data_IF_572374536789
#
_entry.id   IF_572374536789
#
_cell.length_a   1.000
_cell.length_b   1.000
_cell.length_c   1.000
_cell.angle_alpha   90.00
_cell.angle_beta   90.00
_cell.angle_gamma   90.00
#
_symmetry.space_group_name_H-M   'P 1'
#
loop_
_entity.id
_entity.type
_entity.pdbx_description
1 polymer ?
#
# COMPACT_ATOMS: atom_id res chain seq x y z
N UNK A 1 -3.89 10.64 -7.81
CA UNK A 1 -3.97 9.54 -7.78
C UNK A 1 -4.58 9.36 -9.05
N UNK A 2 -3.65 8.76 -9.83
CA UNK A 2 -4.06 7.41 -11.28
C UNK A 2 -4.90 6.34 -10.83
N UNK A 3 -6.25 6.46 -11.24
CA UNK A 3 -6.99 5.53 -11.92
C UNK A 3 -6.89 4.28 -10.62
N UNK A 4 -7.51 4.61 -9.57
CA UNK A 4 -7.90 3.19 -8.28
C UNK A 4 -8.87 2.14 -8.83
N UNK A 5 -9.32 2.27 -9.75
CA UNK A 5 -10.18 1.24 -10.26
C UNK A 5 -8.93 -0.04 -10.64
N UNK A 6 -8.35 0.04 -11.77
CA UNK A 6 -7.86 -1.20 -12.07
C UNK A 6 -7.07 -1.96 -10.92
N UNK A 7 -6.57 -1.00 -10.01
CA UNK A 7 -5.91 -1.76 -8.54
C UNK A 7 -6.97 -2.41 -7.64
N UNK A 8 -7.79 -1.83 -7.54
CA UNK A 8 -8.86 -2.38 -6.94
C UNK A 8 -9.72 -3.63 -7.39
N UNK A 9 -9.72 -3.67 -8.67
CA UNK A 9 -10.05 -4.88 -9.65
C UNK A 9 -9.18 -6.14 -9.87
N UNK A 10 -7.89 -5.58 -9.69
CA UNK A 10 -6.24 -6.56 -9.42
C UNK A 10 -6.33 -6.83 -7.77
N UNK A 11 -7.11 -6.46 -7.23
CA UNK A 11 -6.70 -6.66 -5.23
C UNK A 11 -5.50 -5.98 -4.96
N UNK A 12 -4.92 -4.90 -6.10
CA UNK A 12 -3.88 -4.70 -5.89
C UNK A 12 -3.74 -3.76 -4.60
N UNK A 13 -2.57 -3.20 -3.86
CA UNK A 13 -2.48 -2.34 -2.74
C UNK A 13 -2.98 -0.68 -3.46
N UNK A 14 -3.65 -0.35 -2.76
CA UNK A 14 -4.64 0.79 -3.39
C UNK A 14 -3.61 2.24 -3.31
N UNK A 15 -2.59 2.21 -2.36
CA UNK A 15 -1.34 3.16 -2.39
C UNK A 15 -0.60 2.12 -2.44
N UNK A 16 0.86 3.13 -3.27
CA UNK A 16 1.95 3.02 -3.13
C UNK A 16 3.17 3.29 -1.34
N UNK A 17 2.06 3.44 -0.18
CA UNK A 17 2.49 3.90 0.71
C UNK A 17 4.11 3.22 1.14
N UNK A 18 4.29 2.02 0.72
CA UNK A 18 5.59 0.93 1.12
C UNK A 18 6.32 1.93 -0.01
N UNK A 19 6.45 2.03 -1.54
CA UNK A 19 7.47 2.65 -2.14
C UNK A 19 8.10 4.58 -1.72
N UNK A 20 6.51 4.80 -0.87
CA UNK A 20 6.97 6.23 -0.54
C UNK A 20 7.85 6.21 0.34
N UNK A 21 7.09 5.14 1.87
CA UNK A 21 7.95 5.18 2.87
C UNK A 21 9.32 4.66 2.68
N UNK A 22 9.73 3.45 2.19
CA UNK A 22 10.84 2.81 0.97
C UNK A 22 11.97 4.52 0.48
N UNK A 23 11.40 5.35 -0.25
CA UNK A 23 12.30 6.09 -0.61
C UNK A 23 12.39 7.70 0.23
N UNK A 24 11.06 7.74 1.38
CA UNK A 24 11.85 8.68 2.36
C UNK A 24 12.64 7.95 3.36
N UNK A 25 12.92 6.66 3.38
CA UNK A 25 13.63 6.04 4.19
C UNK A 25 14.99 6.19 3.86
N UNK A 26 15.45 6.15 2.61
CA UNK A 26 16.72 6.00 2.02
C UNK A 26 16.72 7.91 1.81
N UNK A 27 16.23 8.80 1.77
CA UNK A 27 16.31 9.83 2.05
C UNK A 27 16.68 10.63 3.20
N UNK A 28 16.11 9.86 4.47
CA UNK A 28 16.36 10.17 5.66
C UNK A 28 17.59 9.43 6.02
N UNK A 29 18.17 8.03 5.62
CA UNK A 29 19.49 7.93 5.29
C UNK A 29 20.42 8.37 4.56
N UNK A 30 20.31 9.22 3.39
CA UNK A 30 21.40 10.27 2.78
C UNK A 30 22.25 11.47 3.91
N UNK A 31 23.22 11.23 3.79
CA UNK A 31 24.10 12.17 4.31
C UNK A 31 24.65 13.00 3.37
N UNK A 32 24.52 14.40 3.81
CA UNK A 32 26.15 15.00 2.81
C UNK A 32 26.90 14.48 2.31
N UNK A 33 28.12 14.35 2.49
CA UNK A 33 29.18 13.77 2.76
C UNK A 33 29.76 12.33 3.59
N UNK A 34 28.92 10.93 3.00
CA UNK A 34 29.04 9.53 3.70
C UNK A 34 30.38 9.40 2.78
N UNK A 35 31.13 8.37 4.10
CA UNK A 35 32.34 7.49 3.82
C UNK A 35 31.83 6.70 2.75
N UNK A 36 33.13 5.64 2.10
CA UNK A 36 32.45 4.39 1.67
C UNK A 36 31.67 3.31 2.67
N UNK A 37 32.12 3.29 3.42
CA UNK A 37 31.83 2.53 4.66
C UNK A 37 30.23 2.68 5.40
N UNK A 38 30.21 4.12 5.47
CA UNK A 38 29.03 4.38 6.12
C UNK A 38 27.94 3.90 4.23
N UNK A 39 28.37 4.21 3.80
CA UNK A 39 26.90 3.77 2.31
C UNK A 39 26.97 2.39 2.55
N UNK A 40 27.98 1.88 2.76
CA UNK A 40 28.11 0.22 2.58
C UNK A 40 27.06 -0.71 3.93
N UNK A 41 27.30 -0.06 5.14
CA UNK A 41 26.92 0.22 6.28
C UNK A 41 25.08 -0.11 5.94
N UNK A 42 24.71 1.68 5.02
CA UNK A 42 23.24 2.10 4.71
C UNK A 42 22.64 1.11 4.06
N UNK A 43 23.64 0.62 2.83
CA UNK A 43 22.91 -0.70 2.01
C UNK A 43 22.96 -1.68 2.78
N UNK A 44 23.38 -2.70 3.52
CA UNK A 44 23.32 -3.29 4.03
C UNK A 44 22.05 -3.43 4.85
N UNK A 45 21.72 -2.44 5.83
CA UNK A 45 20.22 -2.02 6.47
C UNK A 45 19.12 -2.55 5.45
N UNK A 46 19.41 -1.62 4.42
CA UNK A 46 18.12 -1.66 3.42
C UNK A 46 18.01 -2.57 2.61
N UNK A 47 19.01 -3.70 2.85
CA UNK A 47 19.17 -4.69 1.92
C UNK A 47 18.60 -6.11 2.84
N UNK A 48 18.44 -5.76 4.24
CA UNK A 48 18.07 -7.05 5.19
C UNK A 48 16.48 -6.39 5.19
N UNK A 49 16.24 -5.19 5.33
CA UNK A 49 14.97 -4.85 5.67
C UNK A 49 14.22 -5.03 3.97
N UNK A 50 14.64 -5.62 2.85
CA UNK A 50 13.54 -6.03 1.93
C UNK A 50 13.64 -7.05 1.46
N UNK A 51 14.69 -8.38 2.37
CA UNK A 51 14.60 -9.23 2.45
C UNK A 51 13.40 -10.31 3.15
N UNK A 52 13.74 -9.30 4.56
CA UNK A 52 13.02 -10.32 5.88
C UNK A 52 11.57 -10.59 5.07
N UNK A 53 10.51 -9.85 3.89
CA UNK A 53 9.25 -10.28 3.59
C UNK A 53 9.73 -11.43 2.54
N UNK A 54 10.33 -11.50 1.57
CA UNK A 54 10.96 -12.39 1.25
C UNK A 54 10.76 -14.15 1.61
N UNK A 55 12.06 -13.53 2.69
CA UNK A 55 12.61 -14.70 3.39
C UNK A 55 11.32 -15.36 4.59
N UNK A 56 10.53 -14.76 4.96
CA UNK A 56 9.31 -15.02 5.70
C UNK A 56 8.37 -15.85 4.89
N UNK A 57 8.01 -15.56 3.01
CA UNK A 57 7.29 -16.00 1.94
C UNK A 57 7.67 -17.69 2.36
N UNK A 58 9.54 -17.54 1.82
CA UNK A 58 9.77 -18.67 1.23
C UNK A 58 9.52 -19.57 2.79
N UNK A 59 9.76 -18.96 3.67
CA UNK A 59 9.39 -19.96 5.19
C UNK A 59 8.32 -20.41 5.38
N UNK A 60 7.19 -20.17 4.30
CA UNK A 60 5.91 -20.33 4.51
C UNK A 60 4.98 -19.61 5.82
N UNK A 61 5.62 -18.47 6.09
CA UNK A 61 4.98 -17.70 6.98
C UNK A 61 4.13 -16.64 6.13
N UNK A 62 2.52 -17.33 6.00
CA UNK A 62 1.36 -16.51 5.61
C UNK A 62 1.80 -14.85 6.33
N UNK A 63 1.33 -14.31 5.61
CA UNK A 63 1.72 -12.54 5.22
C UNK A 63 0.68 -11.62 6.30
N UNK A 64 1.72 -11.13 6.82
CA UNK A 64 0.91 -10.58 8.37
C UNK A 64 -0.36 -10.22 7.56
N UNK A 65 -1.44 -10.16 8.76
CA UNK A 65 -3.00 -9.76 8.68
C UNK A 65 -2.86 -8.29 8.08
N UNK A 66 -3.69 -7.67 7.35
CA UNK A 66 -3.75 -6.16 7.05
C UNK A 66 -4.48 -6.31 8.35
N UNK A 67 -4.98 -4.71 8.19
CA UNK A 67 -5.36 -4.45 9.37
C UNK A 67 -6.98 -4.65 9.38
N UNK A 68 -7.69 -5.32 9.88
CA UNK A 68 -9.31 -5.45 9.12
C UNK A 68 -9.89 -3.95 8.73
N UNK A 69 -9.86 -2.95 9.52
CA UNK A 69 -9.90 -2.14 8.57
C UNK A 69 -10.01 -1.34 7.29
N UNK A 70 -8.86 -2.27 6.81
CA UNK A 70 -8.08 -1.56 5.69
C UNK A 70 -8.89 -3.02 4.78
N UNK A 71 -9.20 -4.08 5.21
CA UNK A 71 -9.80 -5.41 4.59
C UNK A 71 -11.83 -4.65 4.46
N UNK A 72 -11.99 -4.40 5.03
CA UNK A 72 -13.37 -4.16 5.07
C UNK A 72 -13.54 -3.03 3.92
N UNK A 73 -12.99 -1.74 3.99
CA UNK A 73 -12.64 -0.50 3.48
C UNK A 73 -12.43 -0.58 1.90
N UNK A 74 -11.86 -2.11 1.71
CA UNK A 74 -11.61 -2.56 0.19
C UNK A 74 -12.48 -3.27 -0.28
N UNK A 75 -13.53 -3.90 0.71
CA UNK A 75 -14.47 -4.94 0.46
C UNK A 75 -15.90 -3.91 0.02
N UNK A 76 -15.65 -3.27 0.77
CA UNK A 76 -16.95 -1.96 0.85
C UNK A 76 -16.66 -0.94 -0.53
N UNK A 77 -15.40 -0.53 -1.28
CA UNK A 77 -15.47 -0.27 -2.54
C UNK A 77 -15.40 -1.32 -3.63
N UNK A 78 -15.11 -2.43 -3.77
CA UNK A 78 -15.19 -3.31 -4.31
C UNK A 78 -17.04 -3.64 -4.34
N UNK A 79 -18.06 -3.19 -3.65
CA UNK A 79 -19.04 -3.39 -3.72
C UNK A 79 -20.06 -2.18 -4.46
N UNK A 80 -18.85 -1.04 -3.77
CA UNK A 80 -19.43 0.18 -4.55
C UNK A 80 -19.44 0.08 -5.84
N UNK A 81 -18.20 -0.10 -6.62
CA UNK A 81 -17.89 -0.25 -7.53
C UNK A 81 -18.74 -1.25 -8.34
N UNK A 82 -19.03 -2.27 -7.84
CA UNK A 82 -19.73 -3.75 -8.74
C UNK A 82 -21.16 -3.04 -8.85
N UNK A 83 -21.87 -1.96 -7.83
CA UNK A 83 -23.08 -1.39 -8.07
C UNK A 83 -23.63 -0.20 -9.00
N UNK A 84 -22.27 0.61 -9.45
CA UNK A 84 -22.09 1.63 -10.49
C UNK A 84 -23.22 1.59 -11.38
N UNK A 85 -23.35 0.49 -12.05
CA UNK A 85 -25.04 0.66 -12.80
C UNK A 85 -26.04 -0.01 -12.30
N UNK A 86 -26.40 -0.22 -11.08
CA UNK A 86 -27.62 -0.90 -10.64
C UNK A 86 -27.79 0.34 -9.68
N UNK A 87 -27.27 0.81 -9.12
CA UNK A 87 -28.13 2.13 -8.06
C UNK A 87 -28.06 3.11 -8.68
N UNK A 88 -29.37 3.69 -8.43
CA UNK A 88 -29.36 5.29 -8.26
C UNK A 88 -28.25 6.26 -8.84
N UNK A 89 -28.00 7.04 -9.54
CA UNK A 89 -27.13 7.98 -8.90
C UNK A 89 -26.45 9.06 -8.15
N UNK A 90 -27.55 9.03 -7.52
CA UNK A 90 -28.06 9.96 -6.08
C UNK A 90 -27.54 8.94 -5.27
N UNK A 91 -28.15 7.48 -5.16
CA UNK A 91 -27.54 6.89 -4.05
C UNK A 91 -26.07 6.16 -4.23
N UNK A 92 -26.02 5.90 -5.15
CA UNK A 92 -24.38 5.98 -5.34
C UNK A 92 -23.23 7.22 -5.16
N UNK A 93 -23.61 8.45 -5.46
CA UNK A 93 -22.76 9.22 -4.63
C UNK A 93 -23.23 9.79 -3.32
N UNK A 94 -23.98 9.25 -2.58
CA UNK A 94 -24.36 9.15 -0.92
C UNK A 94 -23.43 8.04 -0.84
N UNK A 95 -23.43 6.96 -1.36
CA UNK A 95 -22.85 6.13 -0.48
C UNK A 95 -21.24 5.95 -1.00
N UNK A 96 -20.82 6.75 -1.88
CA UNK A 96 -19.30 6.91 -2.52
C UNK A 96 -19.05 7.75 -1.09
N UNK A 97 -19.68 9.33 -0.40
CA UNK A 97 -19.64 10.10 0.63
C UNK A 97 -19.12 9.78 1.47
N UNK A 98 -19.92 8.96 1.95
CA UNK A 98 -19.95 8.07 3.51
C UNK A 98 -18.32 7.40 3.32
N UNK A 99 -18.38 6.62 2.56
CA UNK A 99 -17.01 5.94 2.24
C UNK A 99 -15.52 7.16 2.13
N UNK A 100 -15.51 7.95 1.64
CA UNK A 100 -14.80 8.59 1.79
C UNK A 100 -14.16 10.00 2.97
N UNK A 101 -15.45 10.28 3.71
CA UNK A 101 -15.54 11.14 4.78
C UNK A 101 -15.50 12.83 4.43
N UNK A 102 -16.22 12.96 3.35
CA UNK A 102 -16.41 14.17 2.91
C UNK A 102 -17.54 14.71 3.04
#
# INVERSE_FOLDING_TARGET
MWNCFSRLDEELPRTNNSSEGWNRAIKNSARENPSIYESIADSRIEQHSNLILPEQLEAGIVKARKRIKYEVLNEQLQQLVSNFYLLPRDIYFKRARALFNF
#
